data_IF_341132514282
#
_entry.id   IF_341132514282
#
_cell.length_a   1.000
_cell.length_b   1.000
_cell.length_c   1.000
_cell.angle_alpha   90.00
_cell.angle_beta   90.00
_cell.angle_gamma   90.00
#
_symmetry.space_group_name_H-M   'P 1'
#
loop_
_entity.id
_entity.type
_entity.pdbx_description
1 polymer ?
#
# COMPACT_ATOMS: atom_id res chain seq x y z
N UNK A 1 -2.93 -17.59 43.56
CA UNK A 1 -2.15 -17.24 42.44
C UNK A 1 -2.20 -15.36 41.82
N UNK A 2 -1.25 -14.80 42.34
CA UNK A 2 -0.51 -13.31 41.48
C UNK A 2 0.66 -13.95 41.29
N UNK A 3 0.49 -13.11 40.04
CA UNK A 3 1.70 -12.75 39.00
C UNK A 3 2.39 -13.35 37.97
N UNK A 4 1.70 -12.15 37.05
CA UNK A 4 2.92 -12.32 35.92
C UNK A 4 2.43 -11.09 34.71
N UNK A 5 1.82 -9.96 35.07
CA UNK A 5 1.89 -9.16 34.18
C UNK A 5 2.57 -7.81 34.54
N UNK A 6 3.79 -8.11 35.03
CA UNK A 6 4.42 -7.40 35.06
C UNK A 6 6.26 -7.25 34.67
N UNK A 7 6.37 -8.53 33.77
CA UNK A 7 7.71 -9.22 33.14
C UNK A 7 7.45 -8.47 31.46
N UNK A 8 6.45 -8.77 30.58
CA UNK A 8 5.85 -8.71 29.28
C UNK A 8 6.35 -7.17 28.70
N UNK A 9 5.85 -6.11 29.95
CA UNK A 9 5.96 -4.37 29.41
C UNK A 9 7.41 -4.27 28.95
N UNK A 10 8.30 -4.62 30.32
CA UNK A 10 9.53 -4.32 30.51
C UNK A 10 10.33 -4.91 29.12
N UNK A 11 10.07 -6.55 29.12
CA UNK A 11 10.79 -7.12 27.59
C UNK A 11 10.94 -5.68 26.03
N UNK A 12 9.61 -5.49 26.03
CA UNK A 12 8.18 -5.05 24.90
C UNK A 12 9.58 -3.79 24.80
N UNK A 13 9.66 -2.88 26.05
CA UNK A 13 10.09 -1.78 25.82
C UNK A 13 11.74 -1.88 25.25
N UNK A 14 12.40 -3.15 25.95
CA UNK A 14 13.83 -3.03 25.39
C UNK A 14 14.20 -3.45 23.89
N UNK A 15 13.13 -4.09 23.07
CA UNK A 15 13.11 -4.34 21.90
C UNK A 15 12.88 -3.35 20.73
N UNK A 16 11.91 -2.22 21.38
CA UNK A 16 11.54 -1.39 20.84
C UNK A 16 12.94 -0.25 20.74
N UNK A 17 13.62 -0.01 21.86
CA UNK A 17 14.89 0.67 21.85
C UNK A 17 16.24 0.03 21.19
N UNK A 18 16.60 -1.14 21.02
CA UNK A 18 16.94 -1.90 20.50
C UNK A 18 16.94 -1.60 18.70
N UNK A 19 15.77 -1.83 18.35
CA UNK A 19 15.44 -1.22 16.71
C UNK A 19 15.49 -0.03 17.03
N UNK A 20 15.61 0.92 18.09
CA UNK A 20 15.56 2.40 17.66
C UNK A 20 17.31 2.42 17.52
N UNK A 21 18.24 1.56 18.37
CA UNK A 21 19.42 2.06 18.08
C UNK A 21 20.08 1.32 16.79
N UNK A 22 19.43 0.38 16.28
CA UNK A 22 20.13 -0.36 15.17
C UNK A 22 19.54 1.33 13.87
N UNK A 23 18.84 1.68 13.47
CA UNK A 23 18.52 2.56 13.41
C UNK A 23 19.09 4.03 13.35
N UNK A 24 19.31 3.85 14.56
CA UNK A 24 20.44 5.62 14.76
C UNK A 24 22.12 4.84 14.15
N UNK A 25 21.97 3.87 14.62
CA UNK A 25 23.52 3.23 13.92
C UNK A 25 23.37 3.50 12.52
N UNK A 26 23.06 2.79 11.54
CA UNK A 26 22.32 2.87 10.50
C UNK A 26 22.20 4.20 9.53
N UNK A 27 22.04 5.60 10.41
CA UNK A 27 21.77 7.15 10.10
C UNK A 27 20.54 6.96 9.15
N UNK A 28 19.38 5.74 9.80
CA UNK A 28 17.86 5.72 8.94
C UNK A 28 16.99 6.19 9.70
N UNK A 29 16.15 6.78 9.40
CA UNK A 29 14.89 7.37 9.59
C UNK A 29 13.62 6.66 9.43
N UNK A 30 12.78 5.96 10.05
CA UNK A 30 11.80 4.93 10.09
C UNK A 30 11.02 5.10 10.53
N UNK A 31 10.09 3.78 10.92
CA UNK A 31 8.78 3.60 11.48
C UNK A 31 8.70 2.06 11.62
N UNK A 32 8.66 1.74 13.06
CA UNK A 32 8.45 0.37 13.24
C UNK A 32 7.47 -0.34 13.62
N UNK A 33 6.80 -1.61 13.50
CA UNK A 33 5.43 -1.94 14.50
C UNK A 33 5.66 -3.59 14.05
N UNK A 34 5.78 -4.55 15.28
CA UNK A 34 5.50 -5.77 15.52
C UNK A 34 4.31 -6.03 16.48
N UNK A 35 3.76 -7.26 15.83
CA UNK A 35 2.85 -7.81 17.15
C UNK A 35 2.17 -9.66 16.76
N UNK A 36 1.35 -10.12 17.91
CA UNK A 36 1.36 -11.27 17.02
C UNK A 36 0.27 -10.98 16.82
N UNK A 37 -0.63 -12.07 16.56
CA UNK A 37 -1.71 -11.97 15.59
C UNK A 37 -2.89 -11.68 16.95
N UNK A 38 -2.40 -11.77 17.95
CA UNK A 38 -3.42 -11.72 19.17
C UNK A 38 -2.58 -11.40 20.37
N UNK A 39 -3.05 -9.96 21.03
CA UNK A 39 -1.45 -9.69 21.41
C UNK A 39 -1.27 -7.96 21.61
N UNK A 40 -0.64 -7.35 22.45
CA UNK A 40 0.11 -6.11 22.42
C UNK A 40 1.40 -5.90 20.98
N UNK A 41 1.06 -4.32 20.59
CA UNK A 41 2.25 -4.30 19.92
C UNK A 41 3.62 -3.85 20.38
N UNK A 42 4.13 -4.15 20.05
CA UNK A 42 5.45 -3.39 20.42
C UNK A 42 6.01 -2.30 19.08
N UNK A 43 6.59 -0.92 18.97
CA UNK A 43 7.09 -0.12 17.63
C UNK A 43 7.71 1.24 18.43
N UNK A 44 8.82 1.54 16.83
CA UNK A 44 9.54 2.78 17.20
C UNK A 44 9.05 3.07 15.95
N UNK A 45 8.96 5.10 16.78
CA UNK A 45 7.62 5.56 15.94
C UNK A 45 6.41 5.88 15.53
N UNK A 46 6.01 4.11 15.65
CA UNK A 46 5.04 3.33 14.98
C UNK A 46 3.68 4.14 14.60
N UNK A 47 3.10 5.22 14.90
CA UNK A 47 1.93 6.17 14.89
C UNK A 47 2.16 7.38 14.06
N UNK A 48 3.48 7.50 13.95
CA UNK A 48 4.12 8.70 12.90
C UNK A 48 3.64 8.00 11.30
N UNK A 49 2.80 9.31 11.17
CA UNK A 49 2.16 8.98 9.64
C UNK A 49 3.45 9.01 8.01
N UNK A 50 3.15 8.09 7.56
CA UNK A 50 3.77 7.58 6.75
C UNK A 50 3.07 7.29 4.93
N UNK A 51 4.02 7.55 4.25
CA UNK A 51 3.24 6.96 2.48
C UNK A 51 3.52 5.69 2.83
N UNK A 52 2.23 5.14 2.37
CA UNK A 52 2.07 3.65 2.67
C UNK A 52 3.43 2.59 1.13
N UNK A 53 3.33 3.83 0.07
CA UNK A 53 3.24 2.52 -1.17
C UNK A 53 2.94 1.71 -1.55
N UNK A 54 3.62 0.62 -1.50
CA UNK A 54 2.72 -0.73 -2.32
C UNK A 54 1.82 -1.46 -1.18
N UNK A 55 2.53 -1.16 0.56
CA UNK A 55 1.49 -1.56 1.67
C UNK A 55 -0.13 -1.20 1.42
N UNK A 56 0.35 -0.40 0.60
CA UNK A 56 -1.40 0.02 0.61
C UNK A 56 -2.51 -0.80 -0.52
N UNK A 57 -1.68 -1.57 -1.17
CA UNK A 57 -2.75 -3.13 -2.14
C UNK A 57 -3.38 -3.87 -1.01
N UNK A 58 -2.55 -3.37 0.12
CA UNK A 58 -3.04 -4.88 1.42
C UNK A 58 -4.73 -4.20 1.38
N UNK A 59 -5.20 -2.87 2.05
CA UNK A 59 -6.64 -2.60 2.40
C UNK A 59 -7.12 -2.42 1.15
N UNK A 60 -6.99 -2.45 -0.25
CA UNK A 60 -7.23 -2.54 -1.40
C UNK A 60 -7.60 -3.43 -1.64
N UNK A 61 -7.29 -4.82 -1.75
CA UNK A 61 -7.22 -6.12 -1.98
C UNK A 61 -8.30 -6.65 -0.71
N UNK A 62 -8.47 -5.95 0.18
CA UNK A 62 -9.52 -6.50 1.32
C UNK A 62 -10.26 -5.77 0.78
N UNK A 63 -10.66 -4.90 0.57
CA UNK A 63 -12.06 -4.13 -0.15
C UNK A 63 -12.76 -4.58 -1.30
N UNK A 64 -11.77 -5.11 -2.03
CA UNK A 64 -12.29 -5.88 -3.34
C UNK A 64 -12.91 -7.29 -2.82
N UNK A 65 -12.34 -7.90 -2.30
CA UNK A 65 -12.55 -8.85 -1.76
C UNK A 65 -13.89 -9.30 -0.44
N UNK A 66 -14.18 -8.09 0.27
CA UNK A 66 -15.65 -7.93 0.76
C UNK A 66 -16.41 -7.23 0.05
N UNK A 67 -16.36 -6.64 -1.52
CA UNK A 67 -17.44 -6.50 -2.20
C UNK A 67 -17.45 -7.64 -3.22
N UNK A 68 -16.49 -8.62 -3.38
CA UNK A 68 -17.19 -9.75 -3.99
C UNK A 68 -17.77 -10.89 -2.85
N UNK A 69 -17.44 -10.90 -1.61
CA UNK A 69 -17.94 -11.73 -0.50
C UNK A 69 -19.08 -11.11 -0.54
N UNK A 70 -19.93 -9.56 -0.61
CA UNK A 70 -20.83 -9.19 -0.41
C UNK A 70 -21.95 -8.98 -1.59
N UNK A 71 -21.32 -9.35 -3.02
CA UNK A 71 -22.21 -9.79 -4.26
C UNK A 71 -22.02 -8.36 -5.05
N UNK A 72 -21.56 -7.20 -4.72
CA UNK A 72 -21.00 -5.74 -4.67
C UNK A 72 -20.43 -5.95 -6.08
N UNK A 73 -19.63 -6.76 -6.51
CA UNK A 73 -18.68 -7.06 -7.25
C UNK A 73 -18.68 -8.53 -7.66
N UNK A 74 -18.64 -8.57 -9.11
CA UNK A 74 -18.41 -10.49 -9.60
C UNK A 74 -16.84 -10.50 -9.83
N UNK A 75 -16.07 -11.26 -8.76
CA UNK A 75 -14.88 -11.59 -8.80
C UNK A 75 -14.19 -12.52 -10.18
N UNK A 76 -15.30 -12.50 -10.91
CA UNK A 76 -14.79 -13.19 -12.37
C UNK A 76 -15.27 -12.57 -13.64
N UNK A 77 -16.16 -11.14 -13.36
CA UNK A 77 -16.24 -10.38 -14.42
C UNK A 77 -14.56 -9.65 -14.97
N UNK A 78 -14.77 -9.70 -16.51
CA UNK A 78 -13.51 -9.79 -17.12
C UNK A 78 -13.26 -7.53 -17.33
N UNK A 79 -12.19 -7.40 -17.11
CA UNK A 79 -11.83 -6.52 -17.99
C UNK A 79 -11.19 -6.50 -18.65
N UNK A 80 -11.01 -5.23 -19.59
CA UNK A 80 -10.52 -5.07 -20.94
C UNK A 80 -9.23 -3.73 -20.22
N UNK A 81 -7.80 -3.90 -20.39
CA UNK A 81 -7.06 -3.41 -20.34
C UNK A 81 -5.91 -2.98 -21.18
N UNK A 82 -6.64 -1.72 -21.85
CA UNK A 82 -5.76 -0.83 -23.33
C UNK A 82 -4.55 -0.50 -22.64
N UNK A 83 -3.64 -0.40 -23.88
CA UNK A 83 -2.43 -0.31 -23.53
C UNK A 83 -2.05 1.36 -23.12
N UNK A 84 -2.83 2.42 -24.00
CA UNK A 84 -3.06 3.50 -23.45
C UNK A 84 -3.54 3.77 -22.25
N UNK A 85 -4.18 3.25 -21.85
CA UNK A 85 -4.62 3.94 -20.36
C UNK A 85 -4.08 3.27 -19.08
N UNK A 86 -2.92 2.79 -19.48
CA UNK A 86 -2.42 1.76 -18.50
C UNK A 86 -1.62 2.94 -17.04
N UNK A 87 -1.46 2.56 -16.00
CA UNK A 87 -0.67 2.99 -15.15
C UNK A 87 0.45 2.68 -14.84
N UNK A 88 1.78 3.31 -15.43
CA UNK A 88 2.90 3.45 -15.75
C UNK A 88 3.65 2.39 -14.39
N UNK A 89 4.64 1.47 -15.06
CA UNK A 89 4.69 0.21 -13.47
C UNK A 89 6.07 -0.32 -14.07
N UNK A 90 7.00 -0.84 -13.31
CA UNK A 90 8.25 -1.51 -13.81
C UNK A 90 8.26 -3.24 -14.01
N UNK A 91 6.90 -3.39 -13.34
CA UNK A 91 6.22 -5.36 -13.82
C UNK A 91 4.82 -5.42 -14.13
N UNK A 92 4.44 -6.18 -14.75
CA UNK A 92 3.35 -6.74 -14.67
C UNK A 92 2.50 -5.95 -15.82
N UNK A 93 1.17 -6.11 -15.93
CA UNK A 93 0.27 -5.14 -16.83
C UNK A 93 0.71 -4.13 -18.11
N UNK A 94 1.21 -3.65 -17.27
CA UNK A 94 2.43 -2.07 -17.30
C UNK A 94 3.29 -2.24 -18.71
N UNK A 95 4.09 -3.65 -18.44
CA UNK A 95 5.00 -4.29 -19.40
C UNK A 95 4.01 -4.60 -21.15
N UNK A 96 3.30 -5.35 -20.69
CA UNK A 96 2.00 -6.17 -22.35
C UNK A 96 2.17 -4.78 -23.23
N UNK A 97 2.49 -5.11 -24.41
CA UNK A 97 1.70 -4.40 -25.15
C UNK A 97 0.83 -4.26 -26.14
N UNK A 98 -0.08 -5.81 -25.86
CA UNK A 98 -1.18 -5.45 -26.32
C UNK A 98 -2.51 -5.20 -25.47
N UNK A 99 -3.94 -5.46 -25.84
CA UNK A 99 -4.87 -5.97 -24.97
C UNK A 99 -4.66 -6.80 -24.08
N UNK A 100 -4.92 -6.75 -23.27
CA UNK A 100 -5.26 -7.92 -21.94
C UNK A 100 -6.51 -7.99 -21.30
N UNK A 101 -7.10 -8.74 -21.24
CA UNK A 101 -8.58 -9.25 -20.28
C UNK A 101 -8.13 -10.47 -19.25
N UNK A 102 -8.28 -9.60 -18.49
CA UNK A 102 -7.88 -10.34 -16.84
C UNK A 102 -9.52 -10.34 -15.84
N UNK A 103 -9.94 -11.56 -15.19
CA UNK A 103 -10.78 -11.29 -13.96
C UNK A 103 -10.42 -10.46 -13.09
N UNK A 104 -11.48 -9.74 -12.22
CA UNK A 104 -11.31 -8.52 -11.31
C UNK A 104 -10.11 -9.92 -9.97
N UNK A 105 -10.94 -10.83 -9.65
CA UNK A 105 -9.72 -11.63 -8.71
C UNK A 105 -8.35 -12.19 -9.31
N UNK A 106 -8.16 -12.28 -10.66
CA UNK A 106 -6.94 -12.27 -11.24
C UNK A 106 -6.43 -11.32 -11.03
N UNK A 107 -6.86 -9.56 -11.01
CA UNK A 107 -5.83 -8.52 -11.01
C UNK A 107 -5.71 -8.17 -9.60
N UNK A 108 -6.66 -8.96 -8.24
CA UNK A 108 -6.16 -8.66 -7.32
C UNK A 108 -5.05 -9.56 -6.81
N UNK A 109 -5.07 -10.74 -7.38
CA UNK A 109 -3.62 -11.79 -7.39
C UNK A 109 -2.23 -10.83 -8.17
N UNK A 110 -2.43 -10.38 -8.96
CA UNK A 110 -1.70 -9.49 -9.48
C UNK A 110 -1.06 -8.62 -9.20
N UNK A 111 -1.76 -7.60 -8.61
CA UNK A 111 -1.91 -6.47 -7.62
C UNK A 111 -0.52 -6.78 -6.67
N UNK A 112 -0.89 -7.94 -5.41
CA UNK A 112 -0.44 -8.40 -4.07
C UNK A 112 0.96 -9.34 -5.12
N UNK A 113 0.64 -9.77 -5.61
CA UNK A 113 1.56 -11.49 -5.60
C UNK A 113 2.97 -10.39 -6.62
N UNK A 114 3.13 -9.58 -7.95
CA UNK A 114 4.01 -8.41 -7.88
C UNK A 114 4.08 -7.05 -8.23
N UNK A 115 3.08 -6.71 -7.39
CA UNK A 115 2.99 -5.14 -6.97
C UNK A 115 2.33 -4.30 -7.97
N UNK A 116 1.22 -4.91 -9.09
CA UNK A 116 0.96 -4.27 -10.13
C UNK A 116 0.21 -2.80 -10.25
N UNK A 117 0.69 -1.90 -10.75
CA UNK A 117 0.27 -1.28 -10.93
C UNK A 117 -0.94 -0.35 -11.51
N UNK A 118 -1.29 -1.03 -12.62
CA UNK A 118 -2.33 -1.12 -13.71
C UNK A 118 -3.41 -1.73 -13.13
N UNK A 119 -3.50 -3.32 -12.24
CA UNK A 119 -4.79 -3.92 -11.42
C UNK A 119 -4.54 -3.01 -10.50
N UNK A 120 -3.80 -2.40 -9.42
CA UNK A 120 -4.26 -1.51 -8.14
C UNK A 120 -5.00 -0.23 -9.02
N UNK A 121 -5.18 0.32 -9.89
CA UNK A 121 -5.50 1.85 -10.30
C UNK A 121 -6.99 1.03 -10.94
N UNK A 122 -7.04 -0.20 -11.78
CA UNK A 122 -8.24 -0.82 -12.09
C UNK A 122 -9.38 -0.85 -10.86
N UNK A 123 -8.69 -1.71 -9.61
CA UNK A 123 -9.44 -2.16 -8.43
C UNK A 123 -10.07 -0.95 -7.92
N UNK A 124 -9.12 0.23 -8.12
CA UNK A 124 -9.56 1.58 -6.95
C UNK A 124 -10.70 1.79 -8.10
N UNK A 125 -10.56 2.19 -9.31
CA UNK A 125 -11.26 2.40 -9.97
C UNK A 125 -12.99 1.58 -9.86
N UNK A 126 -12.71 0.59 -10.30
CA UNK A 126 -14.08 -0.85 -9.50
C UNK A 126 -14.61 -0.30 -8.31
N UNK A 127 -13.98 -0.43 -7.36
CA UNK A 127 -14.56 -0.20 -6.36
C UNK A 127 -14.61 1.28 -5.35
N UNK A 128 -13.99 2.12 -6.09
CA UNK A 128 -14.02 3.22 -5.28
C UNK A 128 -13.32 3.27 -4.53
N UNK A 129 -12.38 4.56 -4.01
CA UNK A 129 -11.45 5.21 -3.17
C UNK A 129 -11.99 5.49 -1.74
N UNK A 130 -13.75 5.93 -1.66
CA UNK A 130 -14.26 6.10 -0.50
C UNK A 130 -14.58 4.93 -0.16
N UNK A 131 -15.20 3.96 -0.52
CA UNK A 131 -15.49 2.36 0.08
C UNK A 131 -13.62 1.82 0.82
N UNK A 132 -13.22 1.89 -0.25
CA UNK A 132 -11.87 1.61 0.39
C UNK A 132 -11.79 1.91 1.83
N UNK A 133 -11.57 3.21 1.70
CA UNK A 133 -11.36 4.32 3.03
C UNK A 133 -12.57 4.29 4.27
N UNK A 134 -13.47 4.13 3.76
CA UNK A 134 -14.45 3.38 4.77
C UNK A 134 -14.42 1.87 5.50
N UNK A 135 -13.93 1.45 4.82
CA UNK A 135 -13.27 0.09 5.48
C UNK A 135 -12.42 0.72 6.35
N UNK A 136 -11.43 1.20 6.02
CA UNK A 136 -10.09 1.09 7.40
C UNK A 136 -10.30 2.06 7.94
N UNK A 137 -11.79 2.70 7.93
CA UNK A 137 -11.73 3.93 8.89
C UNK A 137 -12.70 3.04 9.79
N UNK A 138 -13.85 2.40 9.64
CA UNK A 138 -14.63 1.52 10.31
C UNK A 138 -14.03 0.16 11.29
N UNK A 139 -12.58 -0.07 10.93
CA UNK A 139 -11.26 -0.75 11.83
C UNK A 139 -10.72 0.28 12.92
N UNK A 140 -11.33 1.60 12.86
CA UNK A 140 -10.71 2.57 13.59
C UNK A 140 -8.84 2.99 12.89
N UNK A 141 -9.16 2.32 11.76
CA UNK A 141 -7.29 3.00 11.03
C UNK A 141 -7.37 4.41 11.01
N UNK A 142 -7.78 5.33 11.95
CA UNK A 142 -8.47 7.22 11.06
C UNK A 142 -6.81 7.97 10.17
N UNK A 143 -5.74 7.16 9.95
CA UNK A 143 -4.53 7.54 9.40
C UNK A 143 -4.39 6.63 8.42
N UNK A 144 -4.56 5.78 7.85
CA UNK A 144 -4.69 5.22 7.04
C UNK A 144 -5.86 5.02 5.55
N UNK A 145 -5.35 6.16 4.11
CA UNK A 145 -6.16 6.30 3.68
C UNK A 145 -5.33 6.05 2.06
N UNK A 146 -6.18 5.97 0.90
CA UNK A 146 -6.14 6.54 -0.36
C UNK A 146 -6.71 7.44 -1.28
N UNK A 147 -6.17 8.21 -2.05
CA UNK A 147 -6.72 9.21 -2.67
C UNK A 147 -7.34 8.61 -3.73
N UNK A 148 -8.77 8.99 -4.67
CA UNK A 148 -8.57 9.33 -5.51
C UNK A 148 -8.27 9.83 -6.70
N UNK A 149 -8.29 8.75 -7.68
CA UNK A 149 -7.48 8.95 -8.81
C UNK A 149 -6.33 7.98 -9.02
N UNK A 150 -6.04 7.18 -8.03
CA UNK A 150 -5.00 5.89 -8.35
C UNK A 150 -4.07 5.85 -8.01
N UNK A 151 -2.81 5.19 -8.55
CA UNK A 151 -1.43 5.25 -8.82
C UNK A 151 -1.36 6.35 -9.91
N UNK A 152 -1.77 6.27 -11.04
CA UNK A 152 -1.33 7.21 -12.33
C UNK A 152 -1.72 8.86 -11.92
N UNK A 153 -2.91 9.38 -11.05
CA UNK A 153 -2.63 10.19 -10.93
C UNK A 153 -1.37 10.79 -9.88
N UNK A 154 -1.06 10.18 -8.95
CA UNK A 154 -0.29 10.47 -8.19
C UNK A 154 1.66 10.10 -8.92
N UNK A 155 1.29 9.34 -9.63
CA UNK A 155 2.75 9.04 -10.26
C UNK A 155 2.60 10.82 -11.31
N UNK A 156 1.79 11.04 -11.96
CA UNK A 156 1.62 12.14 -13.01
C UNK A 156 2.28 13.75 -12.17
N UNK A 157 1.17 13.50 -11.01
CA UNK A 157 2.08 14.68 -9.71
C UNK A 157 3.73 14.98 -9.42
N UNK A 158 3.79 13.42 -9.17
CA UNK A 158 5.09 13.67 -8.57
C UNK A 158 6.15 14.06 -10.29
N UNK A 159 5.97 14.10 -11.51
CA UNK A 159 6.31 14.07 -12.42
C UNK A 159 6.07 15.59 -12.78
N UNK A 160 5.14 16.28 -12.55
CA UNK A 160 4.84 17.41 -13.22
C UNK A 160 5.82 18.40 -12.12
N UNK A 161 5.56 18.18 -10.59
CA UNK A 161 6.64 18.90 -9.62
C UNK A 161 8.23 18.82 -9.61
N UNK A 162 8.27 17.57 -10.30
CA UNK A 162 9.78 17.65 -10.80
C UNK A 162 10.19 18.15 -12.35
N UNK A 163 8.72 19.00 -13.00
CA UNK A 163 9.32 19.75 -14.19
C UNK A 163 9.07 19.47 -16.16
N UNK A 164 8.09 17.98 -15.56
CA UNK A 164 7.90 17.62 -16.72
C UNK A 164 5.89 17.35 -16.79
N UNK A 165 6.26 17.19 -18.10
CA UNK A 165 4.48 17.26 -18.19
C UNK A 165 3.77 16.46 -17.44
N UNK A 166 3.72 14.98 -17.35
CA UNK A 166 3.19 13.69 -16.98
C UNK A 166 4.46 12.57 -16.66
N UNK A 167 3.77 11.65 -16.28
CA UNK A 167 4.87 10.85 -15.94
C UNK A 167 5.57 9.80 -17.17
N UNK A 168 4.85 10.31 -18.22
CA UNK A 168 5.52 9.79 -19.28
C UNK A 168 6.61 10.54 -20.06
N UNK A 169 6.41 11.89 -19.61
CA UNK A 169 7.51 12.80 -20.24
C UNK A 169 8.76 12.36 -19.47
N UNK A 170 8.92 12.16 -17.56
CA UNK A 170 9.81 11.57 -17.03
C UNK A 170 10.18 10.34 -17.34
N UNK A 171 9.37 9.64 -17.67
CA UNK A 171 10.10 8.01 -18.07
C UNK A 171 11.28 8.41 -19.14
N UNK A 172 10.63 8.82 -20.01
CA UNK A 172 11.70 8.88 -21.34
C UNK A 172 12.67 10.28 -21.49
N UNK A 173 12.51 10.85 -20.41
CA UNK A 173 13.78 11.89 -19.93
C UNK A 173 15.67 10.78 -19.53
N UNK A 174 15.86 11.38 -20.69
CA UNK A 174 17.35 11.35 -20.59
C UNK A 174 18.50 12.02 -20.40
N UNK A 175 19.01 12.72 -18.91
CA UNK A 175 19.68 13.07 -18.21
C UNK A 175 21.13 13.59 -19.03
N UNK A 176 21.56 13.12 -19.60
CA UNK A 176 22.41 13.05 -20.68
C UNK A 176 22.33 13.80 -22.35
N UNK A 177 21.21 14.03 -22.26
CA UNK A 177 20.85 14.88 -23.62
C UNK A 177 20.15 15.97 -22.68
N UNK A 178 19.35 15.94 -21.83
CA UNK A 178 19.29 17.73 -21.41
C UNK A 178 18.83 17.46 -19.64
N UNK A 179 18.59 18.74 -19.54
CA UNK A 179 18.41 19.09 -17.28
C UNK A 179 16.61 18.42 -17.31
N UNK A 180 16.38 18.10 -16.13
CA UNK A 180 17.65 18.16 -14.90
C UNK A 180 18.43 16.87 -15.06
N UNK A 181 19.08 16.72 -14.35
CA UNK A 181 19.91 15.52 -14.26
C UNK A 181 18.63 14.66 -13.00
N UNK A 182 19.16 13.22 -12.82
CA UNK A 182 18.62 12.07 -12.04
C UNK A 182 18.97 12.85 -10.16
N UNK A 183 19.63 13.38 -10.14
CA UNK A 183 19.98 13.64 -8.68
C UNK A 183 19.11 15.28 -8.53
N UNK A 184 19.06 15.90 -9.38
CA UNK A 184 18.01 17.21 -8.81
C UNK A 184 16.40 16.50 -9.45
N UNK A 185 16.53 15.87 -10.15
CA UNK A 185 14.40 15.00 -10.02
C UNK A 185 14.56 14.46 -8.78
N UNK A 186 15.29 13.37 -8.50
CA UNK A 186 15.59 13.24 -7.00
C UNK A 186 14.85 13.81 -5.51
N UNK A 187 15.85 14.74 -5.81
CA UNK A 187 15.29 15.91 -5.22
C UNK A 187 14.27 16.53 -4.86
N UNK A 188 13.56 17.00 -6.07
CA UNK A 188 12.32 17.09 -6.44
C UNK A 188 10.90 16.61 -5.69
N UNK A 189 11.32 14.95 -6.19
CA UNK A 189 10.65 13.96 -5.51
C UNK A 189 10.23 13.54 -3.89
N UNK A 190 11.70 14.15 -3.57
CA UNK A 190 12.15 14.00 -1.83
C UNK A 190 11.07 15.38 -1.27
N UNK A 191 10.49 16.10 -1.47
CA UNK A 191 10.05 17.15 -1.42
C UNK A 191 8.51 17.52 -1.58
N UNK A 192 7.95 16.33 -2.95
CA UNK A 192 6.94 16.09 -3.12
C UNK A 192 5.79 16.23 -2.26
N UNK A 193 4.78 16.90 -2.80
CA UNK A 193 3.21 17.17 -2.01
C UNK A 193 2.66 15.78 -2.15
N UNK A 194 2.93 14.99 -3.08
CA UNK A 194 1.96 13.73 -3.30
C UNK A 194 2.56 12.86 -2.78
N UNK A 195 4.04 12.83 -2.12
CA UNK A 195 4.23 11.83 -1.18
C UNK A 195 4.48 12.14 0.28
N UNK A 196 3.76 13.73 0.55
CA UNK A 196 3.50 13.90 1.98
C UNK A 196 2.52 13.09 2.52
N UNK A 197 2.80 12.53 3.48
CA UNK A 197 1.20 11.64 3.73
C UNK A 197 0.60 12.72 4.88
N UNK A 198 0.25 14.14 4.89
CA UNK A 198 -0.84 14.79 5.24
C UNK A 198 -1.61 14.91 4.21
N UNK A 199 -0.65 15.06 2.78
CA UNK A 199 -1.77 15.82 1.54
C UNK A 199 -2.22 14.49 1.04
N UNK A 200 -1.24 13.20 0.85
CA UNK A 200 -1.27 12.06 -0.16
C UNK A 200 -2.20 11.12 0.70
N UNK A 201 -1.52 9.90 0.16
CA UNK A 201 -1.41 8.05 0.96
C UNK A 201 -1.18 8.10 1.59
N UNK A 202 -1.38 7.70 3.04
CA UNK A 202 -0.96 7.72 4.64
C UNK A 202 -1.48 6.30 5.02
N UNK A 203 -0.59 6.45 5.81
CA UNK A 203 -0.68 5.03 6.52
C UNK A 203 0.18 5.17 7.94
N UNK A 204 0.14 4.58 9.23
CA UNK A 204 1.17 4.57 10.37
C UNK A 204 1.64 2.46 10.41
N UNK A 205 3.00 2.67 10.75
CA UNK A 205 3.23 1.34 11.07
C UNK A 205 2.66 0.68 11.61
N UNK A 206 2.06 1.20 12.85
CA UNK A 206 0.98 0.38 13.86
C UNK A 206 -0.62 0.23 13.49
N UNK A 207 -0.84 0.95 12.65
CA UNK A 207 -2.57 1.11 11.97
C UNK A 207 -2.05 -0.67 11.08
N UNK A 208 -0.88 -0.24 10.30
CA UNK A 208 -1.05 -1.28 9.28
C UNK A 208 -0.51 -2.98 9.86
N UNK A 209 0.00 -2.69 11.44
CA UNK A 209 -0.22 -4.21 12.08
C UNK A 209 -1.37 -4.36 12.59
N UNK A 210 -2.66 -3.50 12.81
CA UNK A 210 -3.61 -3.81 12.76
C UNK A 210 -4.41 -3.75 12.18
N UNK A 211 -4.38 -3.62 11.03
CA UNK A 211 -4.76 -4.21 9.83
C UNK A 211 -5.02 -5.53 9.93
N UNK A 212 -3.29 -5.85 9.27
CA UNK A 212 -3.23 -7.49 9.64
C UNK A 212 -3.84 -8.16 10.55
N UNK A 213 -3.66 -7.59 11.97
CA UNK A 213 -4.70 -8.79 12.99
C UNK A 213 -5.85 -9.03 12.60
N UNK A 214 -6.51 -7.59 12.13
CA UNK A 214 -7.65 -7.36 11.72
C UNK A 214 -8.13 -8.34 10.47
N UNK A 215 -7.28 -8.76 9.98
CA UNK A 215 -7.76 -9.66 8.49
C UNK A 215 -7.28 -11.14 9.32
N UNK A 216 -6.55 -11.83 9.55
CA UNK A 216 -5.94 -12.93 10.78
C UNK A 216 -7.11 -13.28 11.54
N UNK A 217 -7.72 -12.40 12.54
CA UNK A 217 -8.82 -12.49 13.23
C UNK A 217 -10.15 -12.71 12.50
N UNK A 218 -10.46 -12.69 11.14
CA UNK A 218 -11.43 -12.43 10.97
C UNK A 218 -12.42 -11.32 11.67
N UNK A 219 -11.86 -10.02 11.70
CA UNK A 219 -12.56 -9.05 12.35
C UNK A 219 -12.48 -7.63 11.27
N UNK A 220 -11.75 -8.06 10.08
CA UNK A 220 -11.34 -6.39 8.96
C UNK A 220 -12.64 -6.41 8.59
N UNK A 221 -13.08 -7.70 7.34
CA UNK A 221 -14.51 -7.46 6.40
C UNK A 221 -15.44 -8.83 6.89
N UNK A 222 -15.87 -9.56 5.92
CA UNK A 222 -16.72 -10.89 6.01
C UNK A 222 -15.51 -11.71 5.81
N UNK A 223 -15.68 -12.75 6.77
CA UNK A 223 -14.90 -14.18 6.90
C UNK A 223 -14.24 -14.26 5.30
N UNK A 224 -15.03 -14.70 4.29
CA UNK A 224 -14.49 -14.59 3.69
C UNK A 224 -13.88 -13.80 1.99
N UNK A 225 -14.17 -12.87 2.76
CA UNK A 225 -12.88 -11.53 2.27
C UNK A 225 -11.54 -11.58 2.79
N UNK A 226 -11.10 -11.79 4.26
CA UNK A 226 -10.52 -11.73 5.00
C UNK A 226 -9.74 -13.43 4.89
N UNK A 227 -10.12 -14.39 4.99
CA UNK A 227 -9.53 -15.88 3.76
C UNK A 227 -8.91 -15.49 3.11
N UNK A 228 -9.46 -14.75 1.63
CA UNK A 228 -8.81 -14.77 0.41
C UNK A 228 -7.88 -13.78 0.24
N UNK A 229 -7.50 -12.59 1.26
CA UNK A 229 -6.60 -12.05 1.47
C UNK A 229 -5.45 -12.42 2.18
N UNK A 230 -5.75 -13.22 2.77
CA UNK A 230 -4.68 -13.91 3.63
C UNK A 230 -3.90 -15.06 2.61
N UNK A 231 -4.87 -15.43 2.23
CA UNK A 231 -4.59 -17.00 1.24
C UNK A 231 -3.57 -15.89 0.20
N UNK A 232 -3.60 -15.04 -0.28
CA UNK A 232 -3.09 -13.95 -1.30
C UNK A 232 -1.56 -13.60 -1.19
N UNK A 233 -1.62 -13.10 0.32
CA UNK A 233 -0.60 -12.72 1.22
C UNK A 233 0.75 -13.64 1.37
N UNK A 234 0.32 -15.43 1.76
CA UNK A 234 0.93 -16.07 1.86
C UNK A 234 1.20 -16.43 0.59
N UNK A 235 0.34 -16.29 -0.45
CA UNK A 235 1.86 -16.84 -1.86
C UNK A 235 2.78 -15.61 -1.65
N UNK A 236 3.05 -15.02 -1.21
CA UNK A 236 4.05 -14.07 -1.62
C UNK A 236 5.49 -14.84 -1.16
N UNK A 237 5.35 -15.75 -0.23
CA UNK A 237 6.28 -16.83 0.24
C UNK A 237 6.09 -18.18 -1.02
N UNK A 238 6.52 -18.06 -1.66
CA UNK A 238 6.19 -19.74 -2.28
C UNK A 238 7.42 -19.28 -4.02
#
# INVERSE_FOLDING_TARGET
MRASGHDDNAVHDNEAVLVKQIFDELAITGTACAAPIEGLAIGMCADVAVTPASVSKVQIALAVEDATATGVLDGTQQRKLSPRARTPGPVGISLLRDEVRMSIRDLVTTMLTISDNVATDELIALTGADRINQLTAGLGLTRTRIKAGGLRFMLDALAVEAGFADYAALAGHDPGVRPPSWEQVRWHLHGSAALDPARGWCTTAAETVRLLQAIWTDTAAASAACAAARALIDDLHG
#
